data_IF_920262393521
#
_entry.id   IF_920262393521
#
_cell.length_a   1.000
_cell.length_b   1.000
_cell.length_c   1.000
_cell.angle_alpha   90.00
_cell.angle_beta   90.00
_cell.angle_gamma   90.00
#
_symmetry.space_group_name_H-M   'P 1'
#
loop_
_entity.id
_entity.type
_entity.pdbx_description
1 polymer ?
#
# COMPACT_ATOMS: atom_id res chain seq x y z
N UNK A 1 6.57 10.16 -18.77
CA UNK A 1 7.29 9.87 -17.22
C UNK A 1 7.13 8.16 -16.73
N UNK A 2 8.32 7.64 -16.43
CA UNK A 2 8.62 6.35 -15.61
C UNK A 2 7.96 6.34 -14.35
N UNK A 3 6.89 5.65 -13.73
CA UNK A 3 6.74 5.41 -12.30
C UNK A 3 7.01 3.94 -11.73
N UNK A 4 7.73 4.21 -10.55
CA UNK A 4 7.94 2.58 -10.37
C UNK A 4 7.29 2.38 -9.27
N UNK A 5 7.08 0.88 -9.39
CA UNK A 5 5.86 0.34 -8.78
C UNK A 5 6.22 0.35 -7.41
N UNK A 6 7.09 0.81 -6.41
CA UNK A 6 7.10 0.85 -5.03
C UNK A 6 6.69 2.40 -4.97
N UNK A 7 6.78 3.59 -6.20
CA UNK A 7 6.30 4.96 -6.28
C UNK A 7 4.94 4.85 -6.16
N UNK A 8 4.54 3.76 -6.88
CA UNK A 8 2.91 3.81 -7.04
C UNK A 8 2.30 3.29 -5.59
N UNK A 9 3.02 2.29 -5.16
CA UNK A 9 2.88 1.71 -3.78
C UNK A 9 2.74 2.41 -2.57
N UNK A 10 3.62 3.57 -2.38
CA UNK A 10 3.29 4.09 -1.93
C UNK A 10 2.26 5.57 -1.96
N UNK A 11 1.60 5.97 -3.17
CA UNK A 11 0.75 6.88 -3.19
C UNK A 11 -0.23 6.02 -2.69
N UNK A 12 -0.56 4.41 -3.28
CA UNK A 12 -2.10 3.84 -2.93
C UNK A 12 -1.62 3.59 -1.26
N UNK A 13 -0.58 3.38 -0.45
CA UNK A 13 -0.53 3.34 0.93
C UNK A 13 -0.90 4.50 2.09
N UNK A 14 -0.77 5.68 0.91
CA UNK A 14 -0.93 7.15 1.54
C UNK A 14 -2.79 7.08 1.59
N UNK A 15 -3.51 6.74 0.73
CA UNK A 15 -4.74 7.08 -0.09
C UNK A 15 -5.10 5.99 1.46
N UNK A 16 -4.89 5.25 1.59
CA UNK A 16 -5.84 4.33 2.55
C UNK A 16 -5.39 4.73 3.91
N UNK A 17 -4.55 6.11 4.15
CA UNK A 17 -4.47 6.46 5.33
C UNK A 17 -5.37 7.85 5.42
N UNK A 18 -5.55 8.47 6.48
CA UNK A 18 -6.43 9.66 7.00
C UNK A 18 -5.86 10.85 7.18
N UNK A 19 -6.09 11.75 5.94
CA UNK A 19 -5.34 12.64 5.99
C UNK A 19 -4.93 13.51 7.23
N UNK A 20 -5.83 13.37 8.62
CA UNK A 20 -5.55 14.00 9.94
C UNK A 20 -4.19 13.42 10.36
N UNK A 21 -3.55 11.92 10.13
CA UNK A 21 -2.69 11.48 10.02
C UNK A 21 -1.55 12.54 9.53
N UNK A 22 -1.63 13.13 8.67
CA UNK A 22 -0.24 13.84 8.49
C UNK A 22 -0.90 15.54 8.93
N UNK A 23 -1.49 15.44 9.45
CA UNK A 23 -2.05 16.92 10.18
C UNK A 23 -2.63 17.67 8.92
N UNK A 24 -3.37 17.37 8.42
CA UNK A 24 -4.83 17.76 7.42
C UNK A 24 -5.91 18.20 8.49
N UNK A 25 -7.03 19.08 8.30
CA UNK A 25 -8.40 18.94 9.33
C UNK A 25 -9.48 18.02 8.49
N UNK A 26 -8.84 17.75 7.23
CA UNK A 26 -9.47 16.35 6.13
C UNK A 26 -9.70 15.34 7.36
N UNK A 27 -10.96 14.39 6.93
CA UNK A 27 -10.93 13.16 7.29
C UNK A 27 -11.38 12.24 6.20
N UNK A 28 -11.07 12.91 4.85
CA UNK A 28 -10.86 11.57 3.41
C UNK A 28 -9.59 12.67 2.53
N UNK A 29 -9.38 11.61 1.96
CA UNK A 29 -8.48 12.16 1.07
C UNK A 29 -9.42 12.57 -0.28
N UNK A 30 -9.28 13.84 -0.95
CA UNK A 30 -9.11 14.54 -1.71
C UNK A 30 -8.58 14.11 -3.02
N UNK A 31 -8.61 13.98 -4.38
CA UNK A 31 -7.44 13.31 -5.48
C UNK A 31 -6.36 14.77 -5.27
N UNK A 32 -6.87 16.21 -5.57
CA UNK A 32 -6.23 17.42 -5.39
C UNK A 32 -5.25 17.08 -3.63
N UNK A 33 -5.50 17.05 -2.53
CA UNK A 33 -5.33 17.34 -1.76
C UNK A 33 -4.18 16.27 -1.68
N UNK A 34 -3.90 14.88 -1.85
CA UNK A 34 -3.81 13.86 -2.05
C UNK A 34 -2.42 14.37 -3.28
N UNK A 35 -2.52 14.79 -3.99
CA UNK A 35 -1.49 15.18 -5.42
C UNK A 35 -0.55 16.23 -5.18
N UNK A 36 -1.52 17.15 -3.91
CA UNK A 36 -0.15 18.29 -3.22
C UNK A 36 0.37 17.42 -2.16
N UNK A 37 0.16 16.85 -1.10
CA UNK A 37 0.86 15.96 -0.11
C UNK A 37 1.81 15.36 -0.73
N UNK A 38 1.43 14.15 -2.26
CA UNK A 38 2.46 13.77 -2.59
C UNK A 38 3.76 14.15 -3.39
N UNK A 39 3.32 15.39 -3.98
CA UNK A 39 4.54 16.53 -4.76
C UNK A 39 5.50 16.79 -3.58
N UNK A 40 4.97 17.27 -2.79
CA UNK A 40 5.74 17.91 -1.24
C UNK A 40 6.20 17.50 -0.72
N UNK A 41 5.88 15.63 -0.44
CA UNK A 41 6.90 14.93 -0.07
C UNK A 41 7.52 13.74 -0.45
N UNK A 42 7.12 13.57 -1.95
CA UNK A 42 7.71 12.50 -2.89
C UNK A 42 9.30 12.48 -2.35
N UNK A 43 10.13 13.55 -3.18
CA UNK A 43 11.65 13.37 -2.74
C UNK A 43 12.09 13.20 -1.72
N UNK A 44 11.51 13.54 -0.47
CA UNK A 44 11.44 13.14 0.66
C UNK A 44 12.01 11.45 0.98
N UNK A 45 10.64 11.19 0.26
CA UNK A 45 10.37 9.27 0.09
C UNK A 45 11.19 8.61 -0.64
N UNK A 46 12.29 9.35 -1.23
CA UNK A 46 13.03 8.75 -2.39
C UNK A 46 12.06 8.82 -3.69
N UNK A 47 10.64 9.05 -3.97
CA UNK A 47 10.16 9.20 -5.30
C UNK A 47 10.19 10.52 -6.05
N UNK A 48 11.60 10.64 -6.70
CA UNK A 48 11.86 12.19 -7.41
C UNK A 48 10.62 12.26 -8.54
N UNK A 49 10.58 11.30 -8.96
CA UNK A 49 9.23 11.30 -10.37
C UNK A 49 7.64 11.60 -9.94
N UNK A 50 7.44 11.25 -8.81
CA UNK A 50 6.45 12.31 -8.14
C UNK A 50 6.50 13.45 -7.60
N UNK A 51 7.49 14.42 -7.82
CA UNK A 51 7.77 15.54 -7.53
C UNK A 51 6.94 16.68 -8.40
N UNK A 52 6.66 15.97 -9.39
CA UNK A 52 5.56 16.58 -10.51
C UNK A 52 4.38 16.12 -11.01
N UNK A 53 3.71 14.85 -10.36
CA UNK A 53 2.70 14.28 -10.13
C UNK A 53 1.60 15.03 -10.04
N UNK A 54 0.97 15.31 -10.91
CA UNK A 54 -0.65 16.04 -11.14
C UNK A 54 -2.09 15.31 -10.43
N UNK A 55 -3.10 15.70 -10.47
CA UNK A 55 -4.13 15.20 -10.83
C UNK A 55 -4.66 13.96 -11.26
N UNK A 56 -4.10 13.88 -12.27
CA UNK A 56 -4.43 13.10 -13.65
C UNK A 56 -3.54 11.72 -13.24
N UNK A 57 -2.43 12.14 -13.22
CA UNK A 57 -1.51 11.17 -12.51
C UNK A 57 -1.99 9.89 -11.58
N UNK A 58 -2.12 10.89 -10.35
CA UNK A 58 -2.40 10.32 -9.16
C UNK A 58 -3.52 9.20 -9.14
N UNK A 59 -5.02 9.92 -9.96
CA UNK A 59 -5.67 9.07 -10.04
C UNK A 59 -5.49 8.05 -10.70
N UNK A 60 -4.86 7.92 -11.87
CA UNK A 60 -4.67 7.24 -12.59
C UNK A 60 -3.85 6.11 -11.59
N UNK A 61 -2.71 6.30 -11.39
CA UNK A 61 -2.48 4.96 -9.83
C UNK A 61 -3.38 4.67 -9.59
N UNK A 62 -4.30 5.24 -8.48
CA UNK A 62 -5.07 4.69 -8.24
C UNK A 62 -6.14 3.75 -8.88
N UNK A 63 -6.72 4.48 -9.78
CA UNK A 63 -7.07 3.67 -11.09
C UNK A 63 -7.05 2.10 -11.43
N UNK A 64 -5.93 2.00 -10.95
CA UNK A 64 -4.88 0.83 -11.73
C UNK A 64 -4.83 -0.62 -10.32
N UNK A 65 -5.54 0.45 -9.14
CA UNK A 65 -5.43 -0.65 -8.02
C UNK A 65 -7.41 -1.16 -7.86
N UNK A 66 -6.77 -2.30 -7.76
CA UNK A 66 -7.88 -3.38 -7.00
C UNK A 66 -9.07 -2.36 -5.37
N UNK A 67 -7.97 -2.82 -4.55
CA UNK A 67 -8.28 -1.56 -3.92
C UNK A 67 -8.62 -0.08 -4.02
N UNK A 68 -9.88 0.09 -4.36
CA UNK A 68 -9.74 2.03 -4.60
C UNK A 68 -10.18 2.28 -3.71
N UNK A 69 -9.58 3.28 -2.72
CA UNK A 69 -8.93 3.70 -1.57
C UNK A 69 -10.25 5.16 -1.68
N UNK A 70 -10.83 5.56 -2.15
CA UNK A 70 -12.00 6.37 -2.56
C UNK A 70 -13.50 5.60 -2.11
N UNK A 71 -13.51 4.58 -2.54
CA UNK A 71 -14.40 4.34 -2.30
C UNK A 71 -14.46 3.51 -1.18
N UNK A 72 -13.67 3.08 -0.28
CA UNK A 72 -13.38 1.83 0.73
C UNK A 72 -13.68 2.90 2.27
N UNK A 73 -14.60 2.95 2.80
CA UNK A 73 -15.46 3.66 3.97
C UNK A 73 -15.24 3.33 5.16
N UNK A 74 -14.12 2.30 5.55
CA UNK A 74 -13.79 1.41 6.86
C UNK A 74 -12.17 1.70 6.39
N UNK A 75 -12.02 2.32 8.29
CA UNK A 75 -11.22 2.34 8.85
C UNK A 75 -10.66 0.79 9.63
N UNK A 76 -9.51 0.32 9.60
CA UNK A 76 -9.26 -0.76 10.60
C UNK A 76 -8.13 0.01 11.35
N UNK A 77 -8.60 -0.45 12.61
CA UNK A 77 -7.73 0.31 13.80
C UNK A 77 -6.10 -0.68 13.61
N UNK A 78 -5.20 -0.13 13.27
CA UNK A 78 -3.81 -0.95 13.56
C UNK A 78 -3.41 -0.99 15.09
N UNK A 79 -4.14 -2.37 15.66
CA UNK A 79 -3.16 -3.17 16.91
C UNK A 79 -2.21 -3.43 16.91
N UNK A 80 -1.62 -3.84 16.22
CA UNK A 80 -0.15 -4.52 16.10
C UNK A 80 1.03 -3.24 15.34
N UNK A 81 1.40 -2.99 16.86
CA UNK A 81 3.03 -2.05 16.87
C UNK A 81 3.72 -2.37 15.98
N UNK A 82 4.20 -3.83 15.61
CA UNK A 82 5.04 -4.58 14.97
C UNK A 82 4.29 -4.32 13.32
N UNK A 83 3.43 -3.56 13.32
CA UNK A 83 2.72 -4.35 11.73
C UNK A 83 3.85 -3.79 10.78
N UNK A 84 4.58 -2.37 10.69
CA UNK A 84 5.16 -2.12 9.70
C UNK A 84 6.21 -2.86 9.55
N UNK A 85 6.86 -3.73 10.61
CA UNK A 85 7.88 -4.02 10.37
C UNK A 85 8.18 -5.96 10.08
N UNK A 86 6.55 -6.29 9.96
CA UNK A 86 6.01 -7.75 9.43
C UNK A 86 5.72 -7.45 8.49
N UNK A 87 4.95 -6.38 7.91
CA UNK A 87 4.59 -6.14 6.40
C UNK A 87 5.76 -6.03 5.51
N UNK A 88 7.15 -5.04 5.68
CA UNK A 88 8.61 -5.61 5.38
C UNK A 88 9.16 -6.80 5.02
N UNK A 89 9.13 -7.25 5.94
CA UNK A 89 9.55 -8.34 5.69
C UNK A 89 8.74 -9.66 4.90
N UNK A 90 7.03 -9.29 4.76
CA UNK A 90 6.03 -9.98 3.49
C UNK A 90 6.37 -9.44 2.47
N UNK A 91 6.27 -8.37 2.29
CA UNK A 91 6.81 -7.61 1.34
C UNK A 91 7.85 -7.83 0.41
N UNK A 92 9.60 -8.34 1.10
CA UNK A 92 10.63 -8.17 0.91
C UNK A 92 10.51 -9.65 -0.19
N UNK A 93 9.64 -10.63 0.64
CA UNK A 93 9.38 -12.16 -0.08
C UNK A 93 8.65 -11.98 -1.33
N UNK A 94 7.47 -11.07 -1.18
CA UNK A 94 6.90 -10.86 -2.77
C UNK A 94 7.90 -10.38 -3.90
N UNK A 95 8.69 -9.26 -3.14
CA UNK A 95 9.97 -8.78 -4.08
C UNK A 95 10.97 -10.07 -4.77
N UNK A 96 11.32 -10.66 -3.78
CA UNK A 96 12.06 -11.72 -3.87
C UNK A 96 11.90 -12.50 -5.46
N UNK A 97 10.42 -13.02 -5.18
CA UNK A 97 9.55 -13.93 -6.10
C UNK A 97 9.18 -13.34 -6.95
N UNK A 98 8.83 -12.14 -7.26
CA UNK A 98 9.16 -11.63 -8.58
C UNK A 98 10.38 -11.78 -9.11
N UNK A 99 11.10 -10.92 -8.77
CA UNK A 99 12.64 -11.16 -9.13
C UNK A 99 13.25 -12.11 -9.98
N UNK A 100 12.30 -13.22 -8.68
CA UNK A 100 12.76 -15.05 -9.39
C UNK A 100 12.07 -14.69 -10.96
N UNK A 101 10.55 -14.40 -10.68
CA UNK A 101 9.63 -14.60 -12.36
C UNK A 101 10.28 -14.11 -13.25
N UNK A 102 10.84 -12.95 -13.26
CA UNK A 102 11.44 -12.06 -14.13
C UNK A 102 12.94 -12.65 -14.52
N UNK A 103 13.82 -13.41 -13.79
CA UNK A 103 14.72 -14.05 -14.33
C UNK A 103 14.24 -15.39 -15.05
N UNK A 104 13.35 -15.80 -14.41
CA UNK A 104 13.02 -16.87 -15.41
C UNK A 104 12.48 -17.00 -16.35
N UNK A 105 11.96 -15.96 -16.58
CA UNK A 105 11.38 -15.25 -17.87
C UNK A 105 12.21 -14.81 -19.26
N UNK A 106 13.47 -14.49 -18.42
CA UNK A 106 14.70 -13.75 -19.43
C UNK A 106 15.68 -14.93 -19.34
N UNK A 107 14.88 -16.19 -18.96
CA UNK A 107 16.21 -17.05 -19.36
C UNK A 107 17.67 -17.44 -18.47
N UNK A 108 17.59 -16.23 -17.19
CA UNK A 108 18.60 -16.19 -16.58
C UNK A 108 18.69 -17.88 -15.50
N UNK A 109 19.86 -17.95 -14.60
CA UNK A 109 20.35 -18.94 -14.03
C UNK A 109 19.38 -18.50 -12.81
N UNK A 110 18.53 -19.11 -12.05
CA UNK A 110 18.20 -19.07 -10.90
C UNK A 110 18.20 -20.10 -9.86
N UNK A 111 18.63 -19.67 -8.46
CA UNK A 111 18.68 -20.66 -7.59
C UNK A 111 17.15 -21.89 -7.01
N UNK A 112 17.27 -22.69 -7.17
CA UNK A 112 16.26 -23.27 -6.88
C UNK A 112 15.36 -23.48 -5.49
N UNK A 113 14.67 -22.22 -5.35
CA UNK A 113 13.90 -21.55 -4.57
C UNK A 113 12.22 -21.61 -4.93
N UNK A 114 11.77 -22.15 -3.53
CA UNK A 114 10.09 -22.43 -4.13
C UNK A 114 9.88 -21.35 -3.10
N UNK A 115 8.99 -20.64 -3.36
CA UNK A 115 8.01 -19.72 -2.25
C UNK A 115 6.84 -19.95 -2.43
N UNK A 116 6.15 -20.18 -0.68
CA UNK A 116 4.79 -20.78 -1.15
C UNK A 116 4.45 -19.99 -0.18
N UNK A 117 2.93 -18.97 -0.58
CA UNK A 117 2.38 -18.59 0.28
C UNK A 117 0.87 -19.16 0.98
N UNK A 118 1.18 -19.49 2.08
CA UNK A 118 0.12 -20.23 2.82
C UNK A 118 -1.25 -19.21 3.48
N UNK A 119 -2.23 -19.56 2.96
CA UNK A 119 -3.46 -18.15 4.06
C UNK A 119 -3.79 -19.70 4.77
N UNK A 120 -3.42 -19.21 5.65
CA UNK A 120 -4.38 -20.93 6.34
C UNK A 120 -5.64 -19.88 7.12
N UNK A 121 -6.96 -20.30 6.92
CA UNK A 121 -8.12 -20.16 6.83
C UNK A 121 -8.18 -20.51 8.03
N UNK A 122 -8.08 -20.13 9.24
CA UNK A 122 -8.62 -20.73 10.89
C UNK A 122 -10.15 -21.21 10.47
N UNK A 123 -10.19 -22.67 10.95
CA UNK A 123 -11.69 -23.24 11.22
C UNK A 123 -12.26 -22.62 12.13
N UNK A 124 -11.61 -21.76 12.98
CA UNK A 124 -11.96 -21.59 14.32
C UNK A 124 -12.79 -20.33 13.85
N UNK A 125 -13.86 -20.44 15.00
CA UNK A 125 -15.18 -19.32 14.67
C UNK A 125 -14.81 -18.22 15.57
N UNK A 126 -15.03 -17.35 15.72
CA UNK A 126 -14.73 -16.05 16.71
C UNK A 126 -15.95 -16.20 17.66
N UNK A 127 -15.06 -16.29 19.19
CA UNK A 127 -16.27 -16.37 20.19
C UNK A 127 -17.03 -14.90 20.34
N UNK A 128 -15.81 -14.32 20.17
CA UNK A 128 -16.15 -12.81 21.02
C UNK A 128 -15.06 -11.77 20.77
N UNK A 129 -15.66 -10.11 20.05
CA UNK A 129 -14.28 -9.17 19.99
C UNK A 129 -14.01 -9.21 20.81
N UNK A 130 -12.54 -9.23 20.98
CA UNK A 130 -11.68 -8.47 21.97
C UNK A 130 -11.43 -7.08 22.02
N UNK A 131 -12.63 -5.86 21.31
CA UNK A 131 -12.14 -4.61 21.94
C UNK A 131 -13.51 -4.28 20.83
N UNK A 132 -14.49 -2.98 21.46
CA UNK A 132 -15.57 -3.05 21.17
C UNK A 132 -15.84 -2.70 20.30
N UNK A 133 -16.76 -2.93 19.45
CA UNK A 133 -17.43 -2.77 18.10
C UNK A 133 -17.83 -1.09 17.82
N UNK A 134 -16.83 -0.52 16.96
CA UNK A 134 -16.69 0.98 16.71
C UNK A 134 -18.21 1.23 15.35
N UNK A 135 -19.02 2.48 15.27
CA UNK A 135 -19.25 2.85 14.08
C UNK A 135 -17.98 2.84 13.08
N UNK A 136 -18.78 2.66 11.85
CA UNK A 136 -17.51 3.63 10.61
C UNK A 136 -17.67 4.83 11.30
N UNK A 137 -16.03 5.58 11.22
CA UNK A 137 -15.78 6.79 10.77
C UNK A 137 -15.76 7.46 9.28
#
# INVERSE_FOLDING_TARGET
MQISSEAKAWVTELACRKPLDFGYPHELWTIQLLAEHVRKHANKYGFPSLARAGKSVIHGILAEQSLRPWKINYYLERRDPDFDVKKAHVLMTYKEASLQQERIKNGEPVEKKVIVSVDEKPGCQVLKNTADDRLPV
#
